data_IF_127559076975
#
_entry.id   IF_127559076975
#
_cell.length_a   1.000
_cell.length_b   1.000
_cell.length_c   1.000
_cell.angle_alpha   90.00
_cell.angle_beta   90.00
_cell.angle_gamma   90.00
#
_symmetry.space_group_name_H-M   'P 1'
#
loop_
_entity.id
_entity.type
_entity.pdbx_description
1 polymer ?
#
# COMPACT_ATOMS: atom_id res chain seq x y z
N UNK A 1 26.06 60.48 56.22
CA UNK A 1 27.35 59.39 55.57
C UNK A 1 26.31 58.30 54.75
N UNK A 2 26.40 57.90 53.65
CA UNK A 2 26.30 57.23 52.36
C UNK A 2 25.54 55.64 52.75
N UNK A 3 25.29 54.86 51.29
CA UNK A 3 23.98 54.36 51.57
C UNK A 3 24.11 52.83 51.21
N UNK A 4 23.27 52.18 51.00
CA UNK A 4 23.24 50.60 50.56
C UNK A 4 21.41 50.12 51.08
N UNK A 5 21.20 49.48 49.66
CA UNK A 5 21.28 48.63 48.74
C UNK A 5 19.89 47.67 47.81
N UNK A 6 20.13 48.18 46.54
CA UNK A 6 19.62 47.23 45.23
C UNK A 6 18.08 46.65 45.77
N UNK A 7 17.18 46.82 44.47
CA UNK A 7 16.86 46.03 43.31
C UNK A 7 16.27 44.84 43.37
N UNK A 8 15.20 44.68 43.36
CA UNK A 8 14.35 43.22 42.91
C UNK A 8 12.82 42.97 42.36
N UNK A 9 12.28 44.32 41.51
CA UNK A 9 10.78 44.45 40.83
C UNK A 9 11.06 43.91 39.57
N UNK A 10 12.16 43.33 39.01
CA UNK A 10 12.08 43.30 37.06
C UNK A 10 12.33 41.90 36.65
N UNK A 11 12.86 41.40 37.77
CA UNK A 11 12.78 39.81 37.78
C UNK A 11 11.68 38.58 37.10
N UNK A 12 10.35 39.31 37.42
CA UNK A 12 8.95 38.63 37.84
C UNK A 12 8.37 38.67 36.26
N UNK A 13 8.89 39.96 34.85
CA UNK A 13 8.21 40.01 33.91
C UNK A 13 9.17 39.85 32.73
N UNK A 14 9.89 39.24 33.10
CA UNK A 14 10.98 38.31 32.78
C UNK A 14 10.63 37.07 31.91
N UNK A 15 10.45 36.28 33.26
CA UNK A 15 10.37 34.96 33.54
C UNK A 15 8.95 34.52 32.97
N UNK A 16 7.80 34.93 32.83
CA UNK A 16 6.63 35.12 32.77
C UNK A 16 6.74 35.28 30.62
N UNK A 17 7.31 36.10 30.37
CA UNK A 17 7.37 36.12 28.98
C UNK A 17 8.37 35.02 28.05
N UNK A 18 9.39 34.08 28.89
CA UNK A 18 9.86 32.98 28.62
C UNK A 18 8.63 31.77 28.82
N UNK A 19 7.84 31.99 29.22
CA UNK A 19 6.78 30.58 29.07
C UNK A 19 5.66 30.69 28.37
N UNK A 20 5.26 31.72 27.36
CA UNK A 20 4.83 32.12 26.69
C UNK A 20 5.08 31.34 24.72
N UNK A 21 6.63 31.42 25.01
CA UNK A 21 7.08 30.98 23.92
C UNK A 21 7.34 29.40 23.54
N UNK A 22 7.03 28.92 24.44
CA UNK A 22 7.30 27.36 23.97
C UNK A 22 6.18 26.61 23.45
N UNK A 23 5.11 27.49 23.77
CA UNK A 23 3.52 26.74 23.21
C UNK A 23 3.47 26.70 21.67
N UNK A 24 4.47 27.05 20.97
CA UNK A 24 4.41 26.88 19.52
C UNK A 24 4.82 26.28 18.93
N UNK A 25 5.88 25.20 19.16
CA UNK A 25 7.06 24.53 18.75
C UNK A 25 6.07 23.17 18.80
N UNK A 26 5.29 22.72 19.22
CA UNK A 26 4.15 21.65 19.36
C UNK A 26 3.26 20.92 18.31
N UNK A 27 2.76 22.01 17.58
CA UNK A 27 2.01 21.71 16.55
C UNK A 27 1.80 20.68 15.12
N UNK A 28 3.30 19.72 15.50
CA UNK A 28 4.07 19.69 13.91
C UNK A 28 3.87 18.06 13.79
N UNK A 29 3.14 17.43 14.69
CA UNK A 29 2.83 15.80 14.51
C UNK A 29 2.34 15.14 14.00
N UNK A 30 0.96 16.35 14.10
CA UNK A 30 -0.51 15.85 13.06
C UNK A 30 -0.31 16.36 11.91
N UNK A 31 0.60 16.91 11.12
CA UNK A 31 0.85 17.68 9.99
C UNK A 31 1.42 16.38 8.85
N UNK A 32 2.38 15.80 9.86
CA UNK A 32 3.49 14.83 9.47
C UNK A 32 2.65 13.53 9.65
N UNK A 33 1.45 12.98 10.03
CA UNK A 33 0.70 12.32 9.90
C UNK A 33 -0.07 12.27 8.90
N UNK A 34 -0.87 13.43 8.61
CA UNK A 34 -1.56 13.76 7.48
C UNK A 34 -1.15 13.85 6.25
N UNK A 35 0.15 14.49 6.16
CA UNK A 35 1.44 14.26 5.16
C UNK A 35 1.41 12.99 4.58
N UNK A 36 1.52 12.02 5.50
CA UNK A 36 1.95 10.79 5.55
C UNK A 36 1.00 9.63 4.72
N UNK A 37 0.14 10.45 5.33
CA UNK A 37 -1.44 9.64 4.84
C UNK A 37 -1.94 9.95 3.29
N UNK A 38 -1.59 11.23 2.80
CA UNK A 38 -1.80 11.99 1.70
C UNK A 38 -0.97 10.96 0.64
N UNK A 39 0.20 11.21 1.14
CA UNK A 39 1.57 10.60 0.07
C UNK A 39 0.83 9.11 -0.25
N UNK A 40 0.43 7.76 1.04
CA UNK A 40 0.29 7.09 1.23
C UNK A 40 -0.87 6.81 -0.45
N UNK A 41 -2.03 7.49 0.21
CA UNK A 41 -3.16 7.61 -1.03
C UNK A 41 -2.68 7.22 -2.12
N UNK A 42 -1.84 8.58 -2.73
CA UNK A 42 -1.77 9.07 -3.71
C UNK A 42 -0.92 8.09 -4.39
N UNK A 43 0.28 7.81 -3.99
CA UNK A 43 1.16 6.40 -4.02
C UNK A 43 -0.17 5.57 -4.35
N UNK A 44 -0.86 4.95 -3.46
CA UNK A 44 -1.70 3.70 -3.99
C UNK A 44 -2.37 3.64 -5.35
N UNK A 45 -2.62 4.89 -5.24
CA UNK A 45 -3.86 5.54 -6.01
C UNK A 45 -3.16 5.31 -7.96
N UNK A 46 -1.94 5.87 -7.54
CA UNK A 46 -0.98 6.18 -8.61
C UNK A 46 -0.83 4.36 -9.20
N UNK A 47 -0.26 3.92 -8.35
CA UNK A 47 0.63 2.36 -8.36
C UNK A 47 -1.34 1.82 -9.04
N UNK A 48 -2.38 1.81 -8.45
CA UNK A 48 -3.49 1.31 -9.12
C UNK A 48 -3.86 1.56 -10.28
N UNK A 49 -3.78 3.00 -10.66
CA UNK A 49 -4.03 3.57 -12.09
C UNK A 49 -2.64 2.95 -13.33
N UNK A 50 -1.55 2.63 -12.99
CA UNK A 50 -0.48 2.32 -14.40
C UNK A 50 -0.59 0.90 -14.14
N UNK A 51 -0.77 0.15 -12.49
CA UNK A 51 -0.34 -1.02 -12.67
C UNK A 51 -1.80 -1.59 -13.48
N UNK A 52 -2.02 -3.02 -14.20
CA UNK A 52 -3.62 -2.69 -14.67
C UNK A 52 -3.46 -3.82 -13.59
N UNK A 53 -5.26 -3.96 -13.02
CA UNK A 53 -5.34 -4.49 -11.61
C UNK A 53 -4.92 -6.26 -11.91
N UNK A 54 -4.84 -5.94 -13.19
CA UNK A 54 -4.86 -7.60 -13.91
C UNK A 54 -3.56 -8.60 -14.08
N UNK A 55 -2.61 -7.52 -14.29
CA UNK A 55 -0.93 -7.65 -14.26
C UNK A 55 -0.49 -7.92 -13.36
N UNK A 56 -0.47 -7.77 -11.99
CA UNK A 56 -0.24 -8.98 -10.69
C UNK A 56 -0.53 -10.00 -11.03
N UNK A 57 -1.97 -10.25 -11.60
CA UNK A 57 -2.56 -12.04 -11.60
C UNK A 57 -2.12 -12.95 -13.11
N UNK A 58 -1.15 -12.26 -13.56
CA UNK A 58 -0.67 -12.93 -14.77
C UNK A 58 0.38 -13.59 -14.26
N UNK A 59 0.19 -15.49 -14.93
CA UNK A 59 1.18 -15.83 -14.50
C UNK A 59 2.33 -15.85 -15.57
N UNK A 60 3.46 -15.19 -15.53
CA UNK A 60 4.62 -14.54 -15.96
C UNK A 60 5.09 -15.95 -17.46
N UNK A 61 6.03 -15.60 -18.28
CA UNK A 61 6.37 -16.26 -19.55
C UNK A 61 7.40 -17.53 -18.73
N UNK A 62 7.04 -17.91 -17.47
CA UNK A 62 7.59 -19.35 -17.26
C UNK A 62 6.30 -20.41 -17.08
N UNK A 63 5.06 -20.67 -17.32
CA UNK A 63 4.28 -20.85 -17.47
C UNK A 63 4.53 -22.18 -18.96
N UNK A 64 5.22 -23.96 -18.46
CA UNK A 64 5.36 -24.64 -19.36
C UNK A 64 4.55 -25.72 -19.22
N UNK A 65 3.53 -25.69 -20.41
CA UNK A 65 2.68 -26.58 -20.71
C UNK A 65 3.40 -28.04 -20.44
N UNK A 66 3.30 -28.92 -19.72
CA UNK A 66 4.11 -30.35 -19.96
C UNK A 66 2.99 -31.37 -20.52
N UNK A 67 1.99 -31.14 -20.91
CA UNK A 67 1.27 -32.55 -21.45
C UNK A 67 2.27 -32.73 -22.49
N UNK A 68 1.80 -34.22 -22.38
CA UNK A 68 2.34 -35.40 -23.47
C UNK A 68 2.01 -35.17 -24.61
N UNK A 69 2.81 -35.20 -25.83
CA UNK A 69 2.17 -35.60 -26.86
C UNK A 69 1.40 -36.84 -27.21
N UNK A 70 0.41 -36.59 -27.88
CA UNK A 70 -0.85 -37.97 -27.87
C UNK A 70 -1.79 -38.26 -26.66
N UNK A 71 -1.31 -37.07 -25.70
CA UNK A 71 -2.86 -36.70 -24.91
C UNK A 71 -4.04 -36.51 -25.51
N UNK A 72 -5.03 -36.97 -24.95
CA UNK A 72 -6.47 -36.91 -25.15
C UNK A 72 -7.28 -36.53 -24.30
N UNK A 73 -7.39 -35.15 -24.35
CA UNK A 73 -7.91 -34.31 -23.12
C UNK A 73 -7.32 -32.87 -23.07
N UNK A 74 -7.74 -32.53 -21.57
CA UNK A 74 -6.92 -31.10 -21.21
C UNK A 74 -6.56 -31.84 -19.73
N UNK A 75 -5.21 -30.74 -19.96
CA UNK A 75 -5.30 -30.53 -18.07
C UNK A 75 -5.69 -30.09 -17.02
N UNK A 76 -6.86 -29.11 -18.04
CA UNK A 76 -7.56 -28.10 -17.09
C UNK A 76 -8.75 -28.87 -16.69
N UNK A 77 -9.13 -28.64 -15.18
CA UNK A 77 -10.45 -28.85 -14.19
C UNK A 77 -11.57 -28.29 -15.47
N UNK A 78 -12.66 -29.16 -15.36
CA UNK A 78 -14.16 -29.49 -15.80
C UNK A 78 -13.11 -29.24 -17.66
N UNK A 79 -12.91 -27.80 -18.26
CA UNK A 79 -13.33 -27.81 -19.73
C UNK A 79 -11.90 -26.89 -19.86
N UNK A 80 -11.39 -27.38 -21.22
CA UNK A 80 -10.16 -26.87 -21.92
C UNK A 80 -10.00 -25.50 -21.48
N UNK A 81 -11.27 -23.97 -22.13
CA UNK A 81 -11.25 -22.81 -22.49
C UNK A 81 -11.41 -22.31 -21.17
N UNK A 82 -10.98 -21.05 -20.59
CA UNK A 82 -10.88 -20.13 -19.66
C UNK A 82 -12.20 -19.86 -19.27
N UNK A 83 -12.16 -19.87 -17.45
CA UNK A 83 -13.51 -19.70 -16.89
C UNK A 83 -13.18 -18.27 -15.96
N UNK A 84 -14.89 -17.63 -16.51
CA UNK A 84 -14.68 -16.64 -15.34
C UNK A 84 -14.78 -16.65 -13.78
N UNK A 85 -13.95 -16.40 -13.28
CA UNK A 85 -14.02 -16.83 -12.10
C UNK A 85 -13.83 -15.40 -11.04
N UNK A 86 -13.52 -15.49 -9.82
CA UNK A 86 -13.42 -14.09 -8.52
C UNK A 86 -11.68 -15.01 -7.70
N UNK A 87 -10.65 -13.61 -8.05
CA UNK A 87 -9.69 -14.57 -7.81
C UNK A 87 -9.37 -13.11 -6.27
N UNK A 88 -8.81 -13.78 -5.01
CA UNK A 88 -8.28 -13.18 -3.84
C UNK A 88 -7.34 -13.32 -4.27
N UNK A 89 -6.12 -11.68 -4.11
CA UNK A 89 -4.66 -11.99 -4.26
C UNK A 89 -4.22 -10.59 -3.45
N UNK A 90 -3.72 -10.39 -2.54
CA UNK A 90 -2.64 -9.27 -1.88
C UNK A 90 -3.96 -8.62 -1.24
N UNK A 91 -4.79 -8.67 -0.38
CA UNK A 91 -6.00 -8.57 0.10
C UNK A 91 -7.12 -7.45 -0.45
N UNK A 92 -6.70 -7.52 -2.40
CA UNK A 92 -7.41 -7.21 -3.08
C UNK A 92 -8.79 -8.37 -3.80
N UNK A 93 -9.67 -8.15 -4.13
CA UNK A 93 -10.68 -9.04 -5.12
C UNK A 93 -10.96 -8.58 -6.55
N UNK A 94 -10.45 -9.99 -7.44
CA UNK A 94 -10.98 -9.41 -9.02
C UNK A 94 -11.72 -10.40 -9.43
N UNK A 95 -12.93 -9.64 -9.80
CA UNK A 95 -14.34 -10.44 -10.52
C UNK A 95 -14.25 -10.50 -11.89
N UNK A 96 -14.68 -11.51 -12.67
CA UNK A 96 -14.82 -11.71 -13.63
C UNK A 96 -13.11 -12.19 -14.45
N UNK A 97 -12.68 -12.64 -13.70
CA UNK A 97 -11.28 -12.74 -14.49
C UNK A 97 -11.26 -14.31 -15.26
N UNK A 98 -10.64 -14.50 -16.39
CA UNK A 98 -10.81 -15.76 -17.17
C UNK A 98 -9.70 -16.66 -16.85
N UNK A 99 -9.84 -17.83 -16.06
CA UNK A 99 -8.60 -18.62 -15.29
C UNK A 99 -8.55 -20.04 -15.96
N UNK A 100 -8.02 -20.83 -15.71
CA UNK A 100 -7.66 -22.08 -15.83
C UNK A 100 -7.24 -22.84 -14.91
N UNK A 101 -7.52 -23.87 -14.20
CA UNK A 101 -7.03 -24.77 -12.81
C UNK A 101 -6.24 -25.81 -13.76
N UNK A 102 -4.79 -25.41 -13.75
CA UNK A 102 -4.08 -26.85 -13.69
C UNK A 102 -3.94 -27.94 -13.24
N UNK A 103 -4.64 -29.10 -13.42
CA UNK A 103 -4.83 -30.72 -12.36
C UNK A 103 -3.19 -31.07 -12.14
N UNK A 104 -2.51 -31.01 -13.52
CA UNK A 104 -1.15 -31.46 -13.33
C UNK A 104 0.18 -31.01 -12.30
N UNK A 105 0.08 -29.49 -12.30
CA UNK A 105 0.76 -28.60 -11.69
C UNK A 105 0.09 -28.08 -10.38
N UNK A 106 -1.43 -28.52 -10.00
CA UNK A 106 -2.10 -27.86 -9.10
C UNK A 106 -1.99 -26.02 -9.12
N UNK A 107 -2.17 -25.63 -10.33
CA UNK A 107 -2.04 -23.78 -10.08
C UNK A 107 -3.47 -23.55 -10.94
N UNK A 108 -3.29 -21.77 -10.69
CA UNK A 108 -4.42 -21.07 -11.35
C UNK A 108 -3.51 -20.91 -12.68
N UNK A 109 -4.14 -20.65 -13.27
CA UNK A 109 -3.87 -20.15 -14.77
C UNK A 109 -4.61 -18.95 -15.18
N UNK A 110 -3.42 -17.89 -15.37
CA UNK A 110 -3.88 -16.34 -15.86
C UNK A 110 -3.42 -16.35 -17.01
N UNK A 111 -3.95 -15.90 -18.12
CA UNK A 111 -3.45 -16.01 -19.54
C UNK A 111 -3.98 -14.14 -19.88
N UNK A 112 -2.65 -13.46 -20.28
CA UNK A 112 -3.00 -12.38 -21.07
C UNK A 112 -3.34 -12.27 -22.41
N UNK A 113 -4.62 -11.74 -23.06
CA UNK A 113 -4.66 -12.06 -24.38
C UNK A 113 -3.90 -11.57 -25.61
#
# INVERSE_FOLDING_TARGET
MLPKLLIGGASWLLVSALIHYQAAAQSSSNQDSVAVAAAVTAATQQYVKEVQPESVLLNGPEYVNRTSPGTIGHQFFERAEPQTGTITYRSAQFQNVPLNYDLALDQVLLSYP
#
